data_IF_167329054205
#
_entry.id   IF_167329054205
#
_cell.length_a   1.000
_cell.length_b   1.000
_cell.length_c   1.000
_cell.angle_alpha   90.00
_cell.angle_beta   90.00
_cell.angle_gamma   90.00
#
_symmetry.space_group_name_H-M   'P 1'
#
loop_
_entity.id
_entity.type
_entity.pdbx_description
1 polymer ?
#
# COMPACT_ATOMS: atom_id res chain seq x y z
N UNK A 1 11.82 -25.93 17.29
CA UNK A 1 10.78 -25.72 16.62
C UNK A 1 10.39 -24.47 16.02
N UNK A 2 10.51 -24.34 14.15
CA UNK A 2 10.51 -23.53 13.36
C UNK A 2 8.47 -22.82 13.81
N UNK A 3 8.89 -21.53 14.77
CA UNK A 3 7.48 -21.20 15.13
C UNK A 3 6.54 -20.60 13.59
N UNK A 4 5.74 -20.94 13.50
CA UNK A 4 4.88 -20.23 12.07
C UNK A 4 4.57 -19.17 12.37
N UNK A 5 5.21 -18.44 11.70
CA UNK A 5 6.01 -16.65 12.00
C UNK A 5 4.49 -15.97 10.98
N UNK A 6 3.68 -16.54 10.78
CA UNK A 6 2.62 -15.87 10.10
C UNK A 6 1.15 -16.29 10.25
N UNK A 7 0.63 -15.42 10.76
CA UNK A 7 -1.24 -15.00 11.23
C UNK A 7 -1.88 -14.78 10.65
N UNK A 8 -3.01 -15.49 10.12
CA UNK A 8 -4.18 -15.31 8.52
C UNK A 8 -5.24 -14.51 10.06
N UNK A 9 -5.76 -13.53 9.90
CA UNK A 9 -7.19 -12.99 10.03
C UNK A 9 -8.22 -12.47 9.61
N UNK A 10 -9.37 -13.20 9.70
CA UNK A 10 -10.35 -12.75 8.96
C UNK A 10 -10.93 -11.05 9.92
N UNK A 11 -10.57 -10.47 8.76
CA UNK A 11 -11.27 -8.91 9.61
C UNK A 11 -12.92 -8.84 9.59
N UNK A 12 -13.52 -10.01 9.34
CA UNK A 12 -14.82 -9.93 9.26
C UNK A 12 -15.03 -8.82 8.19
N UNK A 13 -14.53 -8.41 6.83
CA UNK A 13 -14.59 -8.27 5.91
C UNK A 13 -14.62 -8.85 4.72
N UNK A 14 -15.67 -9.46 4.39
CA UNK A 14 -15.71 -10.64 3.48
C UNK A 14 -14.31 -10.10 2.31
N UNK A 15 -13.49 -11.49 2.29
CA UNK A 15 -12.42 -11.00 1.29
C UNK A 15 -11.12 -10.22 1.41
N UNK A 16 -11.04 -10.07 2.74
CA UNK A 16 -10.05 -9.86 3.27
C UNK A 16 -9.46 -10.19 4.21
N UNK A 17 -7.74 -10.98 3.80
CA UNK A 17 -7.05 -11.43 4.39
C UNK A 17 -6.20 -10.92 4.54
N UNK A 18 -5.67 -10.10 6.20
CA UNK A 18 -4.77 -9.31 6.68
C UNK A 18 -3.72 -10.80 7.03
N UNK A 19 -2.16 -10.31 6.59
CA UNK A 19 -0.97 -10.94 6.69
C UNK A 19 -0.21 -10.15 7.10
N UNK A 20 0.33 -10.75 8.63
CA UNK A 20 1.75 -10.11 9.30
C UNK A 20 2.71 -11.23 9.01
N UNK A 21 3.61 -9.92 8.38
CA UNK A 21 5.48 -10.35 8.61
C UNK A 21 5.95 -10.10 9.80
N UNK A 22 6.35 -11.56 10.60
CA UNK A 22 7.23 -11.23 11.24
C UNK A 22 8.15 -11.77 11.49
N UNK A 23 8.90 -11.91 10.46
CA UNK A 23 10.63 -12.20 10.17
C UNK A 23 10.82 -10.46 9.94
N UNK A 24 11.62 -10.10 11.13
CA UNK A 24 12.69 -9.05 11.06
C UNK A 24 13.39 -8.70 9.68
N UNK A 25 13.50 -7.44 9.17
CA UNK A 25 14.14 -6.85 7.94
C UNK A 25 13.46 -6.99 6.66
N UNK A 26 12.10 -7.60 6.58
CA UNK A 26 11.24 -7.63 5.52
C UNK A 26 10.03 -6.75 5.54
N UNK A 27 10.39 -5.72 4.34
CA UNK A 27 9.17 -4.40 4.57
C UNK A 27 8.56 -5.26 3.19
N UNK A 28 6.67 -4.99 3.77
CA UNK A 28 5.86 -4.97 2.84
C UNK A 28 5.70 -4.53 2.08
N UNK A 29 6.12 -3.65 1.56
CA UNK A 29 6.62 -2.96 0.15
C UNK A 29 7.01 -3.79 -0.59
N UNK A 30 8.93 -4.25 -0.16
CA UNK A 30 9.12 -5.12 -0.65
C UNK A 30 8.71 -6.69 -1.06
N UNK A 31 7.89 -7.42 -0.49
CA UNK A 31 7.15 -8.43 -1.08
C UNK A 31 6.14 -8.03 -2.78
N UNK A 32 5.50 -6.58 -2.14
CA UNK A 32 4.82 -6.04 -3.50
C UNK A 32 5.93 -6.09 -4.47
N UNK A 33 7.21 -5.39 -4.07
CA UNK A 33 8.23 -5.64 -5.45
C UNK A 33 8.23 -6.75 -5.90
N UNK A 34 9.11 -7.59 -5.32
CA UNK A 34 9.00 -8.97 -5.67
C UNK A 34 7.79 -9.50 -6.37
N UNK A 35 6.36 -9.21 -5.78
CA UNK A 35 5.31 -9.99 -6.43
C UNK A 35 5.21 -9.10 -8.11
N UNK A 36 5.71 -8.03 -7.60
CA UNK A 36 5.52 -7.05 -9.45
C UNK A 36 6.79 -7.56 -10.06
N UNK A 37 8.32 -7.72 -9.91
CA UNK A 37 9.20 -8.71 -10.58
C UNK A 37 8.69 -9.83 -11.05
N UNK A 38 8.48 -10.82 -10.32
CA UNK A 38 7.56 -12.23 -10.64
C UNK A 38 6.49 -12.02 -11.43
N UNK A 39 5.68 -11.05 -11.72
CA UNK A 39 4.46 -10.83 -12.89
C UNK A 39 5.33 -10.50 -13.97
N UNK A 40 6.47 -9.20 -13.73
CA UNK A 40 6.70 -9.01 -15.58
C UNK A 40 7.98 -10.39 -15.92
N UNK A 41 8.31 -10.62 -14.83
CA UNK A 41 9.13 -11.76 -15.62
C UNK A 41 8.21 -12.80 -16.14
N UNK A 42 7.48 -13.37 -15.75
CA UNK A 42 6.60 -14.50 -16.29
C UNK A 42 5.61 -13.35 -17.50
N UNK A 43 5.17 -12.05 -17.67
CA UNK A 43 4.86 -11.55 -19.06
C UNK A 43 5.87 -11.41 -19.95
N UNK A 44 7.04 -11.39 -19.34
CA UNK A 44 8.41 -11.60 -20.30
C UNK A 44 8.50 -12.60 -21.41
N UNK A 45 8.14 -13.81 -20.40
CA UNK A 45 8.60 -15.23 -21.00
C UNK A 45 7.28 -15.35 -21.71
N UNK A 46 5.89 -14.97 -21.35
CA UNK A 46 4.87 -15.52 -21.73
C UNK A 46 4.84 -17.46 -21.96
N UNK A 47 3.22 -17.00 -22.72
CA UNK A 47 2.91 -18.75 -22.80
C UNK A 47 2.89 -19.04 -21.49
N UNK A 48 3.06 -20.59 -20.93
CA UNK A 48 3.14 -21.60 -19.82
C UNK A 48 3.10 -20.80 -17.98
N UNK A 49 4.55 -19.89 -18.80
CA UNK A 49 5.13 -19.19 -17.10
C UNK A 49 3.95 -18.30 -16.80
N UNK A 50 3.53 -16.67 -17.74
CA UNK A 50 2.09 -16.05 -17.36
C UNK A 50 1.22 -16.97 -17.05
N UNK A 51 0.67 -17.95 -17.73
CA UNK A 51 -0.24 -18.65 -17.48
C UNK A 51 -0.67 -19.45 -15.72
N UNK A 52 0.54 -19.64 -15.25
CA UNK A 52 0.82 -20.13 -14.24
C UNK A 52 1.16 -19.07 -13.25
N UNK A 53 1.91 -18.14 -13.39
CA UNK A 53 1.25 -16.80 -12.39
C UNK A 53 0.40 -16.93 -12.14
N UNK A 54 -0.50 -16.57 -13.63
CA UNK A 54 -2.25 -15.77 -13.26
C UNK A 54 -2.76 -16.69 -12.31
N UNK A 55 -2.31 -18.71 -12.49
CA UNK A 55 -3.21 -19.34 -12.02
C UNK A 55 -3.04 -18.74 -10.32
N UNK A 56 -1.48 -19.02 -10.17
CA UNK A 56 -0.85 -18.73 -8.71
C UNK A 56 -1.79 -17.62 -7.99
N UNK A 57 -2.20 -16.25 -8.60
CA UNK A 57 -2.64 -15.06 -7.95
C UNK A 57 -3.95 -15.01 -8.39
N UNK A 58 -4.48 -16.21 -9.15
CA UNK A 58 -6.39 -15.98 -9.32
C UNK A 58 -7.43 -15.96 -8.12
N UNK A 59 -6.79 -16.15 -6.60
CA UNK A 59 -8.03 -15.70 -5.90
C UNK A 59 -7.59 -14.59 -4.90
N UNK A 60 -6.57 -14.06 -5.58
CA UNK A 60 -5.90 -12.49 -4.92
C UNK A 60 -6.00 -11.52 -5.77
N UNK A 61 -7.36 -10.76 -5.49
CA UNK A 61 -7.94 -10.09 -6.82
C UNK A 61 -6.84 -8.29 -6.19
N UNK A 62 -6.60 -8.24 -4.99
CA UNK A 62 -5.69 -7.19 -4.66
C UNK A 62 -4.10 -7.46 -3.86
N UNK A 63 -3.41 -6.75 -4.07
CA UNK A 63 -2.38 -7.11 -2.08
C UNK A 63 -2.24 -5.55 -2.39
N UNK A 64 -2.28 -5.38 -0.79
CA UNK A 64 -1.66 -3.84 -0.45
C UNK A 64 -0.68 -4.12 0.84
N UNK A 65 0.56 -3.53 0.16
CA UNK A 65 1.91 -3.73 1.17
C UNK A 65 1.12 -2.75 2.99
N UNK A 66 1.01 -3.16 3.71
CA UNK A 66 0.63 -2.09 4.77
C UNK A 66 2.29 -2.46 5.73
N UNK A 67 2.74 -1.17 6.01
CA UNK A 67 4.07 -1.49 6.63
C UNK A 67 3.56 -1.06 8.21
N UNK A 68 2.40 -0.30 8.03
CA UNK A 68 1.96 -0.35 9.68
C UNK A 68 0.50 -0.24 9.96
N UNK A 69 0.25 -1.11 11.59
CA UNK A 69 -1.31 -1.05 11.34
C UNK A 69 -1.65 -0.14 12.68
N UNK A 70 -2.93 0.36 12.89
CA UNK A 70 -3.37 1.26 13.90
C UNK A 70 -5.24 0.55 14.20
N UNK A 71 -5.26 2.06 15.22
CA UNK A 71 -6.72 1.68 14.95
C UNK A 71 -7.38 2.47 14.17
N UNK A 72 -8.79 2.27 14.05
CA UNK A 72 -9.72 3.39 12.83
C UNK A 72 -9.63 4.82 13.79
N UNK A 73 -9.23 5.55 14.34
CA UNK A 73 -9.14 6.52 15.00
C UNK A 73 -8.04 7.80 14.74
N UNK A 74 -8.87 8.81 14.09
CA UNK A 74 -7.93 9.67 13.65
C UNK A 74 -6.68 10.19 14.16
N UNK A 75 -6.16 10.05 15.72
CA UNK A 75 -5.10 10.42 15.92
C UNK A 75 -4.48 9.25 16.22
N UNK A 76 -4.82 7.63 15.91
CA UNK A 76 -3.91 6.67 15.80
C UNK A 76 -3.23 6.81 14.34
N UNK A 77 -4.63 7.01 13.50
CA UNK A 77 -4.01 7.19 12.38
C UNK A 77 -3.05 7.92 11.95
N UNK A 78 -2.94 9.23 12.33
CA UNK A 78 -1.86 10.05 12.63
C UNK A 78 -0.30 9.36 12.66
N UNK A 79 -0.70 9.40 13.87
CA UNK A 79 0.51 8.69 14.69
C UNK A 79 1.58 7.77 13.56
N UNK A 80 0.52 6.74 13.34
CA UNK A 80 0.95 5.36 12.56
C UNK A 80 2.00 5.82 10.85
N UNK A 81 0.73 6.95 10.57
CA UNK A 81 1.57 8.26 9.11
C UNK A 81 2.52 8.44 9.41
N UNK A 82 2.59 9.63 10.60
CA UNK A 82 4.17 9.91 10.80
C UNK A 82 5.18 8.53 10.41
N UNK A 83 4.84 7.72 11.30
CA UNK A 83 5.97 6.99 11.09
C UNK A 83 6.61 6.01 9.65
N UNK A 84 5.33 6.20 8.94
CA UNK A 84 5.88 5.56 7.72
C UNK A 84 5.90 6.89 6.58
N UNK A 85 5.33 7.95 6.67
CA UNK A 85 5.39 9.24 5.70
C UNK A 85 7.14 10.11 5.90
N UNK A 86 7.30 10.18 7.22
CA UNK A 86 8.46 10.87 7.72
C UNK A 86 9.96 9.97 7.75
N UNK A 87 10.05 8.39 7.40
CA UNK A 87 11.00 8.26 6.67
C UNK A 87 11.17 8.63 5.01
N UNK A 88 10.38 8.39 4.86
CA UNK A 88 10.56 8.87 3.08
C UNK A 88 10.54 10.35 2.59
N UNK A 89 9.80 11.05 3.31
CA UNK A 89 9.58 12.55 3.62
C UNK A 89 10.41 13.60 3.90
N UNK A 90 10.69 13.12 5.15
CA UNK A 90 11.37 13.76 6.25
C UNK A 90 10.21 14.72 6.78
N UNK A 91 11.13 15.89 7.40
CA UNK A 91 10.35 17.47 8.06
C UNK A 91 10.32 18.15 6.95
N UNK A 92 9.88 19.55 7.24
CA UNK A 92 10.34 20.67 6.18
C UNK A 92 11.55 21.31 6.58
N UNK A 93 12.45 21.00 7.90
CA UNK A 93 13.30 21.55 8.28
C UNK A 93 14.61 20.93 7.89
N UNK A 94 13.83 19.30 7.79
CA UNK A 94 15.31 18.28 7.16
C UNK A 94 14.48 17.10 6.07
N UNK A 95 14.39 17.93 5.11
CA UNK A 95 13.99 16.60 3.97
C UNK A 95 14.83 15.34 3.50
N UNK A 96 14.24 14.17 3.77
CA UNK A 96 14.85 12.96 3.57
C UNK A 96 14.75 12.55 1.86
N UNK A 97 14.10 13.01 0.76
CA UNK A 97 14.03 13.00 -0.44
C UNK A 97 14.06 13.96 -0.91
N UNK A 98 14.91 13.71 -2.21
CA UNK A 98 14.13 15.09 -3.50
C UNK A 98 12.79 15.99 -3.49
N UNK A 99 12.45 16.66 -3.86
CA UNK A 99 11.25 17.11 -4.52
C UNK A 99 10.15 16.16 -5.02
N UNK A 100 9.52 15.35 -4.56
CA UNK A 100 8.77 13.77 -5.01
C UNK A 100 7.04 14.49 -5.23
N UNK A 101 6.66 14.28 -5.95
CA UNK A 101 5.83 13.56 -6.76
C UNK A 101 4.49 12.84 -5.73
N UNK A 102 3.32 13.18 -5.32
CA UNK A 102 2.51 12.38 -4.34
C UNK A 102 1.14 12.76 -4.45
N UNK A 103 0.75 11.32 -3.96
CA UNK A 103 -0.91 11.16 -3.18
C UNK A 103 -1.06 10.52 -2.47
N UNK A 104 -2.39 10.41 -2.20
CA UNK A 104 -3.46 9.56 -1.05
C UNK A 104 -4.10 8.81 -1.49
N UNK A 105 -4.00 7.45 -1.46
CA UNK A 105 -5.19 6.49 -1.86
C UNK A 105 -5.80 5.71 -0.24
N UNK A 106 -7.27 6.70 0.12
CA UNK A 106 -8.08 6.56 1.02
C UNK A 106 -8.96 5.17 0.43
N UNK A 107 -8.60 3.74 1.47
CA UNK A 107 -10.12 2.72 1.01
C UNK A 107 -10.92 2.82 2.55
N UNK A 108 -12.35 2.80 2.55
CA UNK A 108 -12.75 3.18 3.59
C UNK A 108 -13.85 1.36 3.30
N UNK A 109 -13.31 0.41 4.21
CA UNK A 109 -14.08 -0.85 4.24
C UNK A 109 -14.96 -1.06 5.70
N UNK A 110 -16.49 -0.78 5.58
CA UNK A 110 -17.45 -1.27 7.15
C UNK A 110 -16.86 -0.45 7.55
N UNK A 111 -16.57 0.87 7.61
CA UNK A 111 -16.37 2.08 8.56
C UNK A 111 -17.04 3.57 7.85
N UNK A 112 -18.08 3.42 9.18
CA UNK A 112 -18.83 4.85 8.85
C UNK A 112 -18.44 6.02 10.24
N UNK A 113 -17.34 5.68 10.60
CA UNK A 113 -17.17 6.60 12.07
C UNK A 113 -16.35 7.98 11.12
N UNK A 114 -15.32 7.57 9.64
CA UNK A 114 -14.66 8.42 9.73
C UNK A 114 -14.52 8.75 8.08
N UNK A 115 -14.46 9.98 7.63
CA UNK A 115 -14.74 10.44 6.27
C UNK A 115 -13.41 10.75 5.90
N UNK A 116 -13.51 10.33 3.89
CA UNK A 116 -12.15 10.40 3.54
C UNK A 116 -11.82 11.48 3.33
N UNK A 117 -12.34 12.52 3.21
CA UNK A 117 -11.74 14.21 3.11
C UNK A 117 -11.18 14.42 4.80
N UNK A 118 -11.24 14.32 5.75
CA UNK A 118 -11.00 14.29 6.85
C UNK A 118 -9.73 13.59 7.20
N UNK A 119 -9.41 12.31 6.33
CA UNK A 119 -8.42 12.01 6.86
C UNK A 119 -7.14 11.88 5.95
N UNK A 120 -7.39 12.49 4.32
CA UNK A 120 -6.44 12.58 3.05
C UNK A 120 -6.02 14.45 4.11
N UNK A 121 -6.80 15.33 4.48
CA UNK A 121 -6.64 16.79 4.89
C UNK A 121 -5.83 16.17 5.97
N UNK A 122 -5.78 15.42 6.83
CA UNK A 122 -4.84 15.09 8.97
C UNK A 122 -3.42 14.57 7.52
N UNK A 123 -3.50 13.55 6.63
CA UNK A 123 -1.98 13.13 6.38
C UNK A 123 -1.31 13.97 5.68
N UNK A 124 -2.13 14.64 4.70
CA UNK A 124 -1.86 15.78 3.86
C UNK A 124 -0.65 16.49 4.47
N UNK A 125 -1.29 17.24 5.62
CA UNK A 125 -0.94 17.92 6.39
C UNK A 125 0.65 17.77 6.83
N UNK A 126 0.87 16.51 7.50
CA UNK A 126 2.07 15.79 7.58
C UNK A 126 3.16 15.84 6.42
N UNK A 127 3.08 15.99 5.04
CA UNK A 127 3.76 16.55 3.77
C UNK A 127 4.34 17.91 3.80
N UNK A 128 5.37 18.19 3.52
CA UNK A 128 5.39 19.36 3.36
C UNK A 128 5.49 19.91 1.83
N UNK A 129 4.03 20.36 1.88
CA UNK A 129 3.70 21.08 0.47
C UNK A 129 4.32 22.25 -0.60
N UNK A 130 5.41 22.76 0.31
CA UNK A 130 5.72 23.94 -0.21
C UNK A 130 7.54 23.20 -0.61
N UNK A 131 7.41 21.78 -0.51
CA UNK A 131 9.00 21.45 -1.34
C UNK A 131 8.35 20.16 -2.11
N UNK A 132 7.37 18.84 -1.22
CA UNK A 132 6.69 18.14 -2.43
C UNK A 132 5.61 18.62 -2.93
N UNK A 133 5.34 17.92 -4.34
CA UNK A 133 4.30 18.42 -5.01
C UNK A 133 3.02 17.47 -5.00
N UNK A 134 1.76 17.91 -4.63
CA UNK A 134 0.80 16.57 -4.78
C UNK A 134 0.66 16.52 -6.24
N UNK A 135 0.59 15.28 -6.78
CA UNK A 135 -0.04 15.11 -7.92
C UNK A 135 -1.18 13.96 -8.02
N UNK A 136 -2.29 13.54 -8.19
CA UNK A 136 -3.54 13.19 -8.36
C UNK A 136 -3.57 11.81 -8.90
N UNK A 137 -2.54 11.70 -10.60
CA UNK A 137 -2.24 10.95 -11.47
C UNK A 137 -1.32 10.00 -11.78
N UNK A 138 -0.51 11.00 -11.77
CA UNK A 138 1.18 10.62 -11.53
C UNK A 138 1.77 10.62 -10.31
N UNK A 139 1.79 10.10 -9.81
CA UNK A 139 2.70 10.40 -8.80
C UNK A 139 3.98 9.30 -8.25
N UNK A 140 4.85 9.67 -8.18
CA UNK A 140 6.47 9.17 -7.62
C UNK A 140 6.02 8.23 -6.06
N UNK A 141 5.44 8.82 -5.58
CA UNK A 141 5.09 8.07 -3.93
C UNK A 141 3.41 8.11 -3.43
N UNK A 142 2.95 7.19 -3.88
CA UNK A 142 1.55 7.15 -3.01
C UNK A 142 1.84 6.84 -1.44
N UNK A 143 0.96 7.22 -0.69
CA UNK A 143 0.34 7.31 0.74
C UNK A 143 -0.79 6.55 1.14
N UNK A 144 -0.86 4.90 0.93
CA UNK A 144 -1.70 3.61 0.96
C UNK A 144 -2.23 4.38 2.64
N UNK A 145 -3.82 4.19 2.67
CA UNK A 145 -4.66 4.51 3.43
C UNK A 145 -5.97 3.25 3.36
N UNK A 146 -5.74 2.36 4.14
CA UNK A 146 -6.64 1.39 4.30
C UNK A 146 -7.74 0.91 5.75
N UNK A 147 -9.06 1.40 5.53
CA UNK A 147 -9.40 1.48 6.85
C UNK A 147 -10.36 0.08 6.76
N UNK A 148 -10.42 -1.15 7.43
CA UNK A 148 -11.12 -2.20 7.66
C UNK A 148 -11.89 -2.46 9.02
N UNK A 149 -13.57 -1.65 9.09
CA UNK A 149 -13.75 -1.82 10.18
C UNK A 149 -12.80 -0.62 11.60
N UNK A 150 -12.54 -1.32 12.27
CA UNK A 150 -11.64 -1.06 13.73
C UNK A 150 -10.48 -0.97 13.36
N UNK A 151 -9.72 -1.59 12.40
CA UNK A 151 -8.43 -1.47 11.59
C UNK A 151 -8.14 -0.49 10.58
N UNK A 152 -6.76 0.38 10.98
CA UNK A 152 -5.96 0.79 9.24
C UNK A 152 -4.76 0.10 9.51
N UNK A 153 -4.63 0.29 7.88
CA UNK A 153 -3.34 -0.14 7.82
C UNK A 153 -2.59 1.12 6.92
N UNK A 154 -0.94 1.35 6.90
CA UNK A 154 -0.95 2.62 6.76
C UNK A 154 0.89 1.95 5.31
N UNK A 155 1.08 2.50 4.38
CA UNK A 155 2.29 2.42 3.71
C UNK A 155 2.49 3.66 2.87
N UNK A 156 3.70 3.74 2.58
CA UNK A 156 4.03 4.98 1.73
C UNK A 156 4.97 3.98 0.71
N UNK A 157 4.05 3.40 -0.88
CA UNK A 157 4.45 3.10 -1.99
C UNK A 157 5.74 4.04 -2.65
N UNK A 158 6.74 4.30 -2.85
CA UNK A 158 7.60 4.82 -3.77
C UNK A 158 7.78 4.07 -5.58
N UNK A 159 8.04 4.70 -6.35
CA UNK A 159 8.24 4.48 -7.80
C UNK A 159 6.55 3.98 -8.44
N UNK A 160 5.10 4.41 -7.54
CA UNK A 160 4.20 4.41 -7.67
C UNK A 160 3.72 3.84 -9.12
N UNK A 161 4.60 4.89 -9.70
CA UNK A 161 3.82 4.78 -11.15
C UNK A 161 4.26 3.48 -12.16
N UNK A 162 5.15 2.20 -11.48
CA UNK A 162 5.62 1.09 -11.77
C UNK A 162 4.27 0.50 -11.57
N UNK A 163 3.46 0.13 -10.43
CA UNK A 163 2.49 -0.32 -9.85
C UNK A 163 1.51 0.12 -10.92
N UNK A 164 1.43 1.27 -11.33
CA UNK A 164 -0.43 1.36 -12.22
C UNK A 164 -0.80 0.94 -13.13
N UNK A 165 -1.47 -0.02 -13.37
CA UNK A 165 -2.25 -0.36 -14.41
C UNK A 165 -3.75 -0.23 -14.11
N UNK A 166 -4.27 0.27 -15.43
CA UNK A 166 -5.36 1.10 -15.66
C UNK A 166 -6.39 0.74 -14.36
N UNK A 167 -6.51 1.86 -13.85
CA UNK A 167 -7.38 2.10 -12.07
C UNK A 167 -7.05 1.37 -10.86
N UNK A 168 -5.91 2.25 -10.72
CA UNK A 168 -5.98 2.77 -8.81
C UNK A 168 -5.55 0.84 -8.00
N UNK A 169 -5.35 -0.39 -8.57
CA UNK A 169 -5.42 -0.94 -7.83
C UNK A 169 -3.82 -2.23 -8.27
N UNK A 170 -3.54 -2.51 -7.04
CA UNK A 170 -2.62 -3.13 -6.97
C UNK A 170 -2.62 -4.98 -7.38
N UNK A 171 -3.56 -4.54 -8.62
CA UNK A 171 -4.86 -5.78 -8.76
C UNK A 171 -3.66 -7.05 -9.57
N UNK A 172 -3.16 -8.19 -8.93
CA UNK A 172 -2.00 -9.08 -9.50
C UNK A 172 -2.92 -9.31 -11.06
N UNK A 173 -4.40 -9.72 -10.96
CA UNK A 173 -5.18 -10.33 -11.87
C UNK A 173 -5.51 -9.55 -13.42
N UNK A 174 -5.94 -7.87 -13.22
CA UNK A 174 -5.45 -7.44 -14.15
C UNK A 174 -4.80 -7.32 -15.31
N UNK A 175 -3.37 -7.75 -15.08
CA UNK A 175 -2.09 -7.65 -15.75
C UNK A 175 -2.65 -9.06 -17.09
N UNK A 176 -3.84 -9.64 -16.66
CA UNK A 176 -3.92 -10.71 -18.11
C UNK A 176 -4.88 -9.95 -19.25
N UNK A 177 -5.42 -8.99 -19.37
CA UNK A 177 -6.29 -8.25 -20.29
C UNK A 177 -5.77 -7.71 -21.12
N UNK A 178 -4.43 -7.14 -21.30
CA UNK A 178 -3.81 -6.52 -22.62
C UNK A 178 -3.41 -7.49 -23.42
#
# INVERSE_FOLDING_TARGET
AKVEDTWVVDAGCNGVVVVTIERGGVDAVDVLEGLWRLAEAARQEGGDALKRFLMDVRHCHRFLPMQVTSRSVLPEILEAARGVIQPVFGTADKPKSPPTSWSIMVDLRSCNSLKKPDIISAIASLIDSSFHKVSLTDSDAIVLVQVIRSACGLSVVRGASKFRVSNHSFNLGAHAEG
#
